data_IF_268685650609
#
_entry.id   IF_268685650609
#
_cell.length_a   1.000
_cell.length_b   1.000
_cell.length_c   1.000
_cell.angle_alpha   90.00
_cell.angle_beta   90.00
_cell.angle_gamma   90.00
#
_symmetry.space_group_name_H-M   'P 1'
#
loop_
_entity.id
_entity.type
_entity.pdbx_description
1 polymer ?
#
# COMPACT_ATOMS: atom_id res chain seq x y z
N UNK A 1 -2.33 -12.53 5.19
CA UNK A 1 -1.19 -11.78 5.10
C UNK A 1 -0.26 -11.41 3.62
N UNK A 2 -0.98 -10.64 2.81
CA UNK A 2 -0.47 -10.30 1.88
C UNK A 2 1.40 -10.13 1.88
N UNK A 3 2.22 -10.77 1.27
CA UNK A 3 4.05 -10.84 1.05
C UNK A 3 3.96 -9.75 0.30
N UNK A 4 4.52 -8.26 0.48
CA UNK A 4 5.57 -7.81 -0.22
C UNK A 4 6.65 -7.97 -0.31
N UNK A 5 7.33 -8.29 -1.75
CA UNK A 5 8.65 -8.16 -1.87
C UNK A 5 9.05 -6.99 -2.09
N UNK A 6 9.96 -6.23 -1.40
CA UNK A 6 10.91 -5.03 -2.12
C UNK A 6 11.75 -5.48 -2.62
N UNK A 7 12.30 -5.03 -3.90
CA UNK A 7 13.64 -5.05 -4.22
C UNK A 7 14.60 -3.12 -4.45
N UNK A 8 15.45 -3.68 -3.93
CA UNK A 8 16.73 -2.18 -4.30
C UNK A 8 16.45 -1.37 -5.66
N UNK A 9 15.89 -1.83 -6.95
CA UNK A 9 15.20 -1.61 -7.53
C UNK A 9 14.07 -0.92 -7.95
N UNK A 10 13.63 -0.95 -6.30
CA UNK A 10 11.99 -0.37 -6.22
C UNK A 10 12.18 1.14 -5.38
N UNK A 11 13.32 1.12 -4.56
CA UNK A 11 13.70 2.11 -3.47
C UNK A 11 14.73 3.28 -4.18
N UNK A 12 15.51 2.76 -5.52
CA UNK A 12 16.51 3.26 -6.38
C UNK A 12 15.19 4.31 -7.15
N UNK A 13 13.81 4.07 -7.10
CA UNK A 13 12.62 4.98 -7.64
C UNK A 13 12.53 6.28 -7.41
N UNK A 14 12.52 6.42 -5.84
CA UNK A 14 12.67 7.27 -4.87
C UNK A 14 13.36 7.78 -4.36
N UNK A 15 13.99 9.33 -4.90
CA UNK A 15 13.35 10.32 -5.26
C UNK A 15 12.57 10.93 -6.44
N UNK A 16 13.63 10.16 -7.28
CA UNK A 16 13.30 10.64 -9.02
C UNK A 16 12.27 10.59 -9.85
N UNK A 17 11.21 9.53 -9.93
CA UNK A 17 10.47 9.11 -10.52
C UNK A 17 8.49 8.65 -10.11
N UNK A 18 8.17 8.41 -10.99
CA UNK A 18 6.90 7.81 -10.36
C UNK A 18 7.08 6.52 -9.58
N UNK A 19 6.59 6.56 -8.63
CA UNK A 19 6.51 5.24 -7.72
C UNK A 19 5.53 4.20 -8.44
N UNK A 20 6.53 3.16 -8.42
CA UNK A 20 5.60 1.91 -8.48
C UNK A 20 4.59 1.15 -7.91
N UNK A 21 3.58 0.38 -8.33
CA UNK A 21 2.44 -0.46 -7.24
C UNK A 21 3.09 -1.07 -6.43
N UNK A 22 4.07 -1.66 -6.11
CA UNK A 22 4.87 -2.48 -4.89
C UNK A 22 5.27 -1.53 -4.05
N UNK A 23 5.76 -0.50 -4.10
CA UNK A 23 6.32 0.55 -3.23
C UNK A 23 5.16 1.63 -2.30
N UNK A 24 3.82 1.82 -3.35
CA UNK A 24 2.78 2.35 -2.72
C UNK A 24 2.06 1.56 -1.84
N UNK A 25 1.63 0.10 -2.42
CA UNK A 25 1.20 -1.14 -1.76
C UNK A 25 1.87 -1.20 -0.61
N UNK A 26 3.35 -1.04 -0.36
CA UNK A 26 4.13 -1.41 0.80
C UNK A 26 3.85 -0.01 1.87
N UNK A 27 3.88 1.26 1.13
CA UNK A 27 3.81 2.27 1.93
C UNK A 27 2.73 2.38 2.54
N UNK A 28 1.18 2.19 2.16
CA UNK A 28 0.11 2.21 2.41
C UNK A 28 -0.54 0.99 3.63
N UNK A 29 0.48 -0.11 3.75
CA UNK A 29 0.62 -0.98 4.73
C UNK A 29 1.63 -0.68 5.86
N UNK A 30 2.35 -0.13 5.09
CA UNK A 30 3.53 0.87 6.84
C UNK A 30 2.94 1.71 7.73
N UNK A 31 2.02 2.68 6.95
CA UNK A 31 0.84 3.78 7.61
C UNK A 31 0.40 3.03 8.37
N UNK A 32 -0.61 1.90 7.71
CA UNK A 32 -1.19 1.39 8.01
C UNK A 32 -0.92 0.46 9.62
N UNK A 33 0.24 -0.01 9.47
CA UNK A 33 0.77 -0.88 10.97
C UNK A 33 1.11 0.01 12.13
N UNK A 34 2.05 1.35 11.21
CA UNK A 34 2.52 2.17 12.53
C UNK A 34 1.64 3.14 12.95
N UNK A 35 0.68 3.57 11.98
CA UNK A 35 -0.30 4.90 12.28
C UNK A 35 -1.94 4.59 13.15
N UNK A 36 -1.78 2.93 12.48
CA UNK A 36 -3.31 3.02 12.93
C UNK A 36 -3.66 1.71 14.22
N UNK A 37 -2.79 0.89 13.45
CA UNK A 37 -2.69 -0.17 14.65
C UNK A 37 -1.90 -0.49 15.54
N UNK A 38 -1.02 0.16 15.60
CA UNK A 38 -0.46 0.58 17.19
C UNK A 38 -0.58 1.77 17.89
N UNK A 39 -1.09 3.04 17.29
CA UNK A 39 -1.57 4.37 17.65
C UNK A 39 -3.10 4.18 17.97
N UNK A 40 -3.94 3.77 17.10
CA UNK A 40 -5.44 4.12 17.51
C UNK A 40 -6.14 2.50 16.91
N UNK A 41 -5.94 1.77 17.53
CA UNK A 41 -6.54 0.53 17.02
C UNK A 41 -8.04 0.50 17.09
N UNK A 42 -9.28 1.29 17.18
CA UNK A 42 -10.25 1.61 17.35
C UNK A 42 -10.05 1.73 15.79
N UNK A 43 -9.21 2.83 15.44
CA UNK A 43 -9.93 3.46 13.80
C UNK A 43 -9.02 2.24 12.28
N UNK A 44 -8.11 1.48 13.14
CA UNK A 44 -8.15 0.75 12.09
C UNK A 44 -8.58 -0.78 12.31
N UNK A 45 -10.10 -0.81 12.80
CA UNK A 45 -10.77 -1.46 12.72
C UNK A 45 -12.01 -1.24 11.56
N UNK A 46 -12.27 0.47 11.83
CA UNK A 46 -13.06 1.04 10.87
C UNK A 46 -12.57 1.14 8.84
N UNK A 47 -11.44 1.13 9.08
CA UNK A 47 -10.73 1.34 7.80
C UNK A 47 -10.87 -0.03 6.81
N UNK A 48 -10.90 -0.05 6.20
CA UNK A 48 -10.41 -1.03 4.72
C UNK A 48 -9.37 -0.56 3.59
N UNK A 49 -7.96 -1.17 3.59
CA UNK A 49 -7.30 -0.65 2.46
C UNK A 49 -7.46 -1.47 1.26
N UNK A 50 -7.86 -0.82 0.11
CA UNK A 50 -7.77 -1.58 -0.89
C UNK A 50 -5.88 -1.31 -1.68
N UNK A 51 -5.43 -2.55 -2.38
CA UNK A 51 -4.31 -2.63 -3.11
C UNK A 51 -4.77 -1.59 -4.60
N UNK A 52 -3.27 -1.11 -5.24
CA UNK A 52 -3.70 -0.63 -5.99
C UNK A 52 -4.40 -1.22 -7.39
N UNK A 53 -4.51 -2.37 -7.15
CA UNK A 53 -4.92 -3.37 -8.52
C UNK A 53 -6.57 -3.01 -8.36
N UNK A 54 -7.08 -2.97 -7.03
CA UNK A 54 -8.58 -3.23 -7.33
C UNK A 54 -9.01 -2.51 -7.79
N UNK A 55 -8.93 -0.69 -8.22
CA UNK A 55 -9.27 0.24 -8.70
C UNK A 55 -9.54 -0.45 -10.18
N UNK A 56 -8.34 -0.55 -10.88
CA UNK A 56 -7.74 -1.05 -12.05
C UNK A 56 -8.51 -2.29 -12.31
N UNK A 57 -9.11 -3.11 -11.69
CA UNK A 57 -9.92 -4.53 -11.66
C UNK A 57 -11.14 -4.01 -11.59
N UNK A 58 -11.92 -2.73 -10.95
CA UNK A 58 -12.99 -2.29 -11.19
C UNK A 58 -13.63 -1.71 -12.26
N UNK A 59 -12.93 -0.68 -13.06
CA UNK A 59 -13.15 0.02 -14.22
C UNK A 59 -13.42 -1.48 -15.24
N UNK A 60 -12.20 -2.22 -15.35
CA UNK A 60 -12.30 -3.64 -16.58
C UNK A 60 -13.82 -4.13 -16.16
N UNK A 61 -14.48 -4.10 -15.08
CA UNK A 61 -16.01 -4.58 -14.64
C UNK A 61 -16.93 -4.09 -15.55
N UNK A 62 -16.55 -2.80 -16.64
CA UNK A 62 -17.71 -1.82 -16.83
C UNK A 62 -17.60 -2.54 -18.28
#
# INVERSE_FOLDING_TARGET
PTRIQLKQSDLDRIPRGWLNDTVVEFILKLLWYFELLHNKPELANQIHLFNSFFYKKLLQWR
#
